data_IF_166618262021
#
_entry.id   IF_166618262021
#
_cell.length_a   1.000
_cell.length_b   1.000
_cell.length_c   1.000
_cell.angle_alpha   90.00
_cell.angle_beta   90.00
_cell.angle_gamma   90.00
#
_symmetry.space_group_name_H-M   'P 1'
#
loop_
_entity.id
_entity.type
_entity.pdbx_description
1 polymer ?
#
# COMPACT_ATOMS: atom_id res chain seq x y z
N UNK A 1 0.89 7.44 -29.44
CA UNK A 1 2.17 7.06 -30.37
C UNK A 1 1.40 5.52 -31.20
N UNK A 2 1.49 5.95 -32.76
CA UNK A 2 1.55 4.22 -33.26
C UNK A 2 2.46 4.28 -34.20
N UNK A 3 2.72 2.83 -33.54
CA UNK A 3 3.71 1.69 -34.52
C UNK A 3 3.88 0.88 -35.63
N UNK A 4 4.26 0.21 -35.60
CA UNK A 4 4.13 -1.02 -36.84
C UNK A 4 4.60 -2.29 -35.86
N UNK A 5 3.85 -3.10 -35.78
CA UNK A 5 3.38 -4.41 -35.11
C UNK A 5 4.84 -5.07 -35.05
N UNK A 6 5.77 -5.15 -35.95
CA UNK A 6 7.24 -5.88 -35.61
C UNK A 6 8.38 -4.69 -35.40
N UNK A 7 7.54 -3.51 -35.23
CA UNK A 7 8.92 -2.43 -34.92
C UNK A 7 8.36 -1.94 -33.37
N UNK A 8 7.49 -3.08 -32.89
CA UNK A 8 7.32 -2.88 -31.22
C UNK A 8 8.40 -2.68 -30.50
N UNK A 9 8.55 -1.81 -29.25
CA UNK A 9 9.69 -2.30 -28.54
C UNK A 9 9.87 -3.50 -27.31
N UNK A 10 10.79 -4.52 -27.61
CA UNK A 10 10.71 -5.72 -27.30
C UNK A 10 10.48 -5.33 -25.16
N UNK A 11 9.22 -6.32 -25.37
CA UNK A 11 8.96 -6.17 -23.44
C UNK A 11 10.19 -6.87 -22.70
N UNK A 12 10.74 -5.50 -21.98
CA UNK A 12 12.06 -6.01 -21.19
C UNK A 12 11.98 -7.56 -20.34
N UNK A 13 12.68 -8.49 -20.63
CA UNK A 13 12.84 -9.64 -20.01
C UNK A 13 11.99 -9.17 -18.25
N UNK A 14 12.68 -8.77 -17.27
CA UNK A 14 12.52 -8.53 -15.98
C UNK A 14 10.86 -8.13 -15.69
N UNK A 15 10.51 -7.71 -16.48
CA UNK A 15 8.59 -7.00 -16.37
C UNK A 15 8.02 -8.87 -16.16
N UNK A 16 8.49 -9.49 -16.37
CA UNK A 16 7.79 -11.38 -16.40
C UNK A 16 8.57 -11.63 -14.76
N UNK A 17 9.76 -11.24 -14.05
CA UNK A 17 9.62 -11.65 -12.79
C UNK A 17 8.62 -11.18 -11.66
N UNK A 18 8.46 -11.86 -10.62
CA UNK A 18 7.36 -11.90 -9.55
C UNK A 18 7.63 -10.72 -9.11
N UNK A 19 6.66 -9.89 -9.11
CA UNK A 19 6.80 -8.08 -8.25
C UNK A 19 7.45 -7.27 -9.15
N UNK A 20 8.06 -7.43 -10.53
CA UNK A 20 8.14 -6.11 -11.49
C UNK A 20 7.22 -4.76 -11.60
N UNK A 21 6.22 -5.25 -10.99
CA UNK A 21 5.06 -4.61 -11.02
C UNK A 21 5.39 -3.30 -9.92
N UNK A 22 5.80 -3.47 -8.86
CA UNK A 22 5.49 -2.92 -7.59
C UNK A 22 5.72 -1.24 -7.89
N UNK A 23 4.49 -0.41 -7.69
CA UNK A 23 4.43 0.95 -8.37
C UNK A 23 5.14 1.86 -6.90
N UNK A 24 5.44 0.93 -6.29
CA UNK A 24 6.36 1.59 -4.72
C UNK A 24 7.58 2.01 -5.26
N UNK A 25 8.12 3.53 -5.49
CA UNK A 25 9.78 3.64 -5.37
C UNK A 25 10.05 3.60 -3.96
N UNK A 26 10.87 2.91 -3.78
CA UNK A 26 11.79 2.66 -2.14
C UNK A 26 12.60 3.58 -1.91
N UNK A 27 13.33 4.17 -2.43
CA UNK A 27 14.21 4.96 -2.36
C UNK A 27 14.83 5.04 -1.08
N UNK A 28 15.29 3.63 -0.65
CA UNK A 28 15.63 3.16 1.07
C UNK A 28 17.18 3.83 1.02
N UNK A 29 18.19 4.09 0.06
CA UNK A 29 18.86 4.80 0.26
C UNK A 29 18.79 6.50 0.90
N UNK A 30 17.50 6.81 0.91
CA UNK A 30 17.33 8.37 0.56
C UNK A 30 16.47 8.40 2.31
N UNK A 31 16.74 7.49 2.75
CA UNK A 31 15.43 7.25 3.97
C UNK A 31 16.08 8.27 5.24
N UNK A 32 16.34 9.48 5.90
CA UNK A 32 16.28 10.27 6.59
C UNK A 32 15.09 9.76 8.17
N UNK A 33 16.01 9.96 9.28
CA UNK A 33 15.41 9.41 10.22
C UNK A 33 14.10 10.13 10.75
N UNK A 34 13.13 11.30 10.04
CA UNK A 34 12.43 11.89 10.24
C UNK A 34 11.29 11.92 8.95
N UNK A 35 11.86 10.73 7.92
CA UNK A 35 11.23 10.75 6.77
C UNK A 35 9.43 9.81 6.95
N UNK A 36 9.14 9.49 8.30
CA UNK A 36 8.08 9.02 8.51
C UNK A 36 6.65 10.27 8.74
N UNK A 37 7.28 11.30 9.40
CA UNK A 37 7.08 12.34 10.19
C UNK A 37 6.60 13.35 8.42
N UNK A 38 7.68 13.55 8.24
CA UNK A 38 7.87 14.21 6.63
C UNK A 38 6.68 13.04 5.64
N UNK A 39 6.62 12.23 6.02
CA UNK A 39 5.64 11.42 4.56
C UNK A 39 4.12 11.91 4.89
N UNK A 40 3.42 11.74 6.61
CA UNK A 40 2.50 11.95 7.25
C UNK A 40 1.73 13.72 7.10
N UNK A 41 2.94 14.61 6.63
CA UNK A 41 2.73 16.11 6.61
C UNK A 41 2.02 16.20 5.37
N UNK A 42 2.40 15.59 4.51
CA UNK A 42 1.70 15.14 3.11
C UNK A 42 0.42 14.80 3.14
N UNK A 43 -0.71 15.46 2.54
CA UNK A 43 -2.30 15.49 2.59
C UNK A 43 -2.42 13.67 1.90
N UNK A 44 -1.56 13.62 0.55
CA UNK A 44 -1.59 12.84 -0.33
C UNK A 44 -1.30 11.08 0.11
N UNK A 45 -0.56 11.19 1.58
CA UNK A 45 -0.49 10.06 1.99
C UNK A 45 -1.19 9.03 2.29
N UNK A 46 -1.06 7.73 1.61
CA UNK A 46 -1.95 6.24 1.86
C UNK A 46 -1.20 5.44 3.06
N UNK A 47 -2.08 5.15 3.42
CA UNK A 47 -1.68 4.11 4.82
C UNK A 47 -2.55 2.56 4.11
N UNK A 48 -1.08 1.53 4.08
CA UNK A 48 -1.94 0.21 4.37
C UNK A 48 -2.04 -0.40 5.62
N UNK A 49 -2.96 -0.92 6.38
CA UNK A 49 -3.29 -0.88 7.61
C UNK A 49 -2.81 -2.44 8.02
N UNK A 50 -2.00 -2.85 8.73
CA UNK A 50 -1.37 -4.11 9.14
C UNK A 50 -1.91 -4.70 11.07
N UNK A 51 -2.08 -5.88 10.59
CA UNK A 51 -2.65 -6.48 11.89
C UNK A 51 -2.00 -8.08 11.93
N UNK A 52 -1.08 -8.44 12.97
CA UNK A 52 -1.34 -10.07 13.39
C UNK A 52 -1.03 -10.69 11.89
N UNK A 53 0.39 -10.02 10.53
CA UNK A 53 0.28 -10.29 9.67
C UNK A 53 -0.30 -10.70 8.70
N UNK A 54 -2.02 -9.23 8.81
CA UNK A 54 -2.99 -9.86 8.09
C UNK A 54 -2.47 -7.92 7.45
N UNK A 55 -3.31 -7.86 6.12
CA UNK A 55 -3.40 -6.45 5.72
C UNK A 55 -4.82 -6.31 5.59
N UNK A 56 -5.54 -5.22 6.28
CA UNK A 56 -6.80 -4.36 6.04
C UNK A 56 -7.18 -4.08 4.64
N UNK A 57 -9.00 -4.24 4.30
CA UNK A 57 -8.36 -4.36 2.61
C UNK A 57 -9.92 -3.81 2.57
N UNK A 58 -10.71 -2.54 2.16
CA UNK A 58 -11.92 -2.27 2.35
C UNK A 58 -12.39 -3.10 1.20
N UNK A 59 -13.57 -3.85 1.24
CA UNK A 59 -14.64 -3.87 0.37
C UNK A 59 -15.40 -3.01 -0.09
N UNK A 60 -15.02 -2.60 -1.97
CA UNK A 60 -16.02 -1.75 -2.22
C UNK A 60 -17.13 -2.58 -2.78
N UNK A 61 -18.62 -2.11 -3.20
CA UNK A 61 -19.69 -2.08 -3.75
C UNK A 61 -19.65 -3.28 -4.37
N UNK A 62 -18.65 -2.59 -5.40
CA UNK A 62 -18.47 -3.93 -6.95
C UNK A 62 -17.51 -5.50 -6.29
N UNK A 63 -17.49 -5.91 -5.32
CA UNK A 63 -16.69 -6.95 -4.57
C UNK A 63 -14.91 -6.32 -4.77
N UNK A 64 -14.73 -5.78 -5.51
CA UNK A 64 -13.30 -4.76 -5.85
C UNK A 64 -12.44 -4.33 -4.14
N UNK A 65 -11.46 -4.83 -3.49
CA UNK A 65 -10.70 -4.81 -2.81
C UNK A 65 -9.87 -3.26 -2.66
N UNK A 66 -10.10 -2.47 -1.76
CA UNK A 66 -9.39 -1.27 -1.54
C UNK A 66 -8.14 -1.31 -0.42
N UNK A 67 -6.83 -1.46 -0.70
CA UNK A 67 -6.17 -1.60 0.40
C UNK A 67 -5.78 -0.12 1.17
N UNK A 68 -6.29 1.25 0.62
CA UNK A 68 -5.65 2.16 0.43
C UNK A 68 -6.90 2.94 1.68
N UNK A 69 -6.08 3.43 2.94
CA UNK A 69 -7.02 4.47 3.79
C UNK A 69 -6.33 5.79 4.31
N UNK A 70 -6.86 6.99 4.19
CA UNK A 70 -6.18 8.08 4.37
C UNK A 70 -6.21 8.26 6.35
N UNK A 71 -5.51 8.80 6.44
CA UNK A 71 -5.06 9.48 8.20
C UNK A 71 -6.37 9.37 9.05
N UNK A 72 -6.91 10.21 8.53
CA UNK A 72 -8.67 10.21 9.30
C UNK A 72 -9.19 8.82 9.42
N UNK A 73 -9.52 8.82 8.41
CA UNK A 73 -10.28 7.67 7.97
C UNK A 73 -9.68 6.02 8.60
N UNK A 74 -8.40 6.62 8.92
CA UNK A 74 -7.80 5.30 9.69
C UNK A 74 -8.08 4.70 11.25
N UNK A 75 -8.78 6.20 11.64
CA UNK A 75 -8.29 6.55 13.27
C UNK A 75 -9.49 5.60 13.80
N UNK A 76 -10.62 4.87 13.83
CA UNK A 76 -11.46 3.97 13.87
C UNK A 76 -10.84 2.43 14.39
N UNK A 77 -9.31 2.37 13.39
CA UNK A 77 -8.56 1.15 13.62
C UNK A 77 -7.82 1.40 14.16
N UNK A 78 -7.58 2.56 15.72
CA UNK A 78 -6.61 2.89 16.36
C UNK A 78 -5.18 2.51 15.92
N UNK A 79 -5.40 3.22 14.63
CA UNK A 79 -3.67 3.16 13.99
C UNK A 79 -2.68 3.49 15.17
N UNK A 80 -1.42 2.98 14.88
CA UNK A 80 -0.22 3.70 15.56
C UNK A 80 0.66 4.43 14.59
N UNK A 81 0.46 5.34 14.22
CA UNK A 81 1.31 6.73 12.97
C UNK A 81 2.92 6.34 13.33
N UNK A 82 2.66 6.28 14.44
CA UNK A 82 4.31 7.11 15.18
C UNK A 82 4.95 5.09 14.82
N UNK A 83 4.62 3.96 15.28
CA UNK A 83 5.27 2.90 14.29
C UNK A 83 4.91 2.95 12.73
N UNK A 84 4.48 3.53 12.39
CA UNK A 84 4.43 3.62 10.62
C UNK A 84 5.61 3.45 10.18
N UNK A 85 5.60 2.32 8.66
CA UNK A 85 6.68 2.14 8.16
C UNK A 85 6.91 2.48 6.77
N UNK A 86 7.38 3.83 5.77
CA UNK A 86 7.32 4.44 4.93
C UNK A 86 7.76 3.10 4.07
N UNK A 87 6.99 2.78 3.13
CA UNK A 87 7.28 2.12 2.22
C UNK A 87 7.79 2.65 1.11
N UNK A 88 7.84 3.88 0.60
CA UNK A 88 8.48 4.79 -0.26
C UNK A 88 7.30 5.26 -0.99
N UNK A 89 7.71 6.12 -1.93
CA UNK A 89 6.21 6.96 -3.12
C UNK A 89 5.42 6.11 -4.40
N UNK A 90 4.64 6.35 -4.37
CA UNK A 90 3.76 6.05 -5.49
C UNK A 90 3.55 7.47 -6.27
N UNK A 91 2.91 7.02 -7.61
CA UNK A 91 2.80 8.90 -7.91
C UNK A 91 1.57 9.32 -7.61
N UNK A 92 0.87 8.78 -6.50
CA UNK A 92 -0.26 9.51 -5.93
C UNK A 92 0.16 10.22 -4.28
N UNK A 93 1.08 10.16 -4.29
CA UNK A 93 1.83 10.29 -2.79
C UNK A 93 2.77 9.30 -2.29
N UNK A 94 2.70 9.63 -0.79
CA UNK A 94 3.62 8.66 0.02
C UNK A 94 2.93 7.55 0.35
N UNK A 95 3.66 6.37 0.63
CA UNK A 95 2.81 5.05 1.14
C UNK A 95 3.71 4.62 2.58
N UNK A 96 2.78 4.09 3.49
CA UNK A 96 3.31 3.85 4.73
C UNK A 96 2.56 2.75 4.82
N UNK A 97 2.98 1.57 5.46
CA UNK A 97 1.93 0.39 6.27
C UNK A 97 2.19 1.16 7.78
N UNK A 98 0.94 0.56 8.21
CA UNK A 98 0.98 1.22 9.41
C UNK A 98 0.44 0.08 10.52
N UNK A 99 0.97 0.13 11.84
CA UNK A 99 -0.07 -1.11 12.73
C UNK A 99 -1.33 -0.66 12.96
N UNK A 100 -2.43 -1.03 12.97
CA UNK A 100 -4.13 -1.23 13.42
C UNK A 100 -4.22 -1.97 14.72
N UNK A 101 -4.68 -0.97 15.17
CA UNK A 101 -5.06 -1.65 17.30
C UNK A 101 -6.03 -2.88 17.32
N UNK A 102 -6.74 -2.83 16.64
CA UNK A 102 -7.99 -3.23 16.22
C UNK A 102 -8.18 -4.87 15.86
N UNK A 103 -8.57 -5.92 16.27
CA UNK A 103 -8.20 -7.04 16.28
C UNK A 103 -8.94 -7.35 15.05
N UNK A 104 -8.04 -8.55 13.99
CA UNK A 104 -9.12 -8.71 12.42
C UNK A 104 -10.47 -9.30 12.99
N UNK A 105 -10.76 -10.13 14.08
CA UNK A 105 -12.01 -10.88 14.52
C UNK A 105 -13.17 -9.70 14.91
N UNK A 106 -12.51 -8.48 15.00
CA UNK A 106 -13.34 -6.98 15.18
C UNK A 106 -13.95 -5.37 14.51
N UNK A 107 -13.13 -6.29 13.21
CA UNK A 107 -13.21 -5.67 11.67
C UNK A 107 -14.40 -5.48 11.57
N UNK A 108 -15.61 -3.92 10.93
CA UNK A 108 -16.19 -4.03 10.54
C UNK A 108 -16.69 -5.03 9.38
N UNK A 109 -17.93 -5.01 8.58
CA UNK A 109 -18.31 -6.27 7.65
C UNK A 109 -17.48 -5.78 6.51
N UNK A 110 -17.11 -4.47 6.10
CA UNK A 110 -16.70 -3.72 5.12
C UNK A 110 -15.69 -3.77 4.97
N UNK A 111 -14.83 -4.53 5.80
CA UNK A 111 -13.23 -4.49 6.15
C UNK A 111 -12.99 -5.79 6.23
N UNK A 112 -11.91 -6.57 5.32
CA UNK A 112 -11.20 -7.55 5.40
C UNK A 112 -10.07 -7.61 5.83
N UNK A 113 -9.68 -8.92 7.17
CA UNK A 113 -8.31 -8.73 6.91
C UNK A 113 -7.78 -10.24 6.38
N UNK A 114 -6.86 -10.23 5.24
CA UNK A 114 -6.29 -11.05 4.75
C UNK A 114 -4.81 -11.46 5.17
N UNK A 115 -4.22 -12.45 5.25
CA UNK A 115 -3.05 -12.86 5.41
C UNK A 115 -1.70 -12.30 3.51
N UNK A 116 -0.69 -11.90 4.39
CA UNK A 116 0.25 -11.34 3.12
C UNK A 116 0.09 -12.36 1.46
N UNK A 117 -0.05 -13.70 2.06
CA UNK A 117 0.52 -14.57 1.14
C UNK A 117 -1.27 -14.36 0.16
N UNK A 118 -1.87 -14.75 0.80
CA UNK A 118 -3.10 -14.54 -0.21
C UNK A 118 -3.92 -13.27 -0.89
N UNK A 119 -2.82 -12.21 -0.56
CA UNK A 119 -2.99 -11.10 -1.45
C UNK A 119 -2.26 -11.04 -2.55
N UNK A 120 -1.33 -11.77 -2.79
CA UNK A 120 -0.64 -11.79 -4.36
C UNK A 120 -1.23 -13.01 -5.27
N UNK A 121 -2.08 -13.75 -4.62
CA UNK A 121 -2.56 -15.57 -5.05
C UNK A 121 -4.03 -14.91 -5.59
#
# INVERSE_FOLDING_TARGET
MSFRLFDAPLREPSQFVGFAGNTIDRQSENRADDSVDKALADPATRLLLMHGGRLYLKLGDSGALDPWFGATESEPFKVSLAQGILLGFSERGPVLAVPAGVEPEQLPETVKAIDYRSVYM
#
